data_IF_512156425408
#
_entry.id   IF_512156425408
#
_cell.length_a   1.000
_cell.length_b   1.000
_cell.length_c   1.000
_cell.angle_alpha   90.00
_cell.angle_beta   90.00
_cell.angle_gamma   90.00
#
_symmetry.space_group_name_H-M   'P 1'
#
loop_
_entity.id
_entity.type
_entity.pdbx_description
1 polymer ?
2 polymer ?
3 non-polymer ?
4 non-polymer ?
5 non-polymer ?
6 non-polymer ?
7 water ?
#
# COMPACT_ATOMS: atom_id res chain seq x y z
N UNK A 4 -6.85 19.88 -3.65
CA UNK A 4 -7.52 18.59 -3.77
C UNK A 4 -7.02 17.81 -4.97
N UNK A 5 -6.53 16.58 -4.74
CA UNK A 5 -6.00 15.78 -5.83
C UNK A 5 -7.07 14.88 -6.41
N UNK A 6 -6.71 14.14 -7.46
CA UNK A 6 -7.51 13.03 -7.94
C UNK A 6 -7.32 11.89 -6.96
N UNK A 7 -8.38 11.10 -6.75
CA UNK A 7 -8.30 9.95 -5.87
C UNK A 7 -8.57 8.67 -6.64
N UNK A 8 -7.60 7.78 -6.64
CA UNK A 8 -7.70 6.46 -7.28
C UNK A 8 -8.17 5.43 -6.27
N UNK A 9 -9.29 4.75 -6.54
CA UNK A 9 -9.77 3.74 -5.61
C UNK A 9 -10.27 2.48 -6.28
N UNK A 10 -10.08 1.33 -5.63
CA UNK A 10 -10.62 0.08 -6.11
C UNK A 10 -12.06 -0.07 -5.64
N UNK A 11 -12.85 -0.83 -6.39
CA UNK A 11 -14.29 -0.88 -6.19
C UNK A 11 -14.84 -2.28 -6.50
N UNK A 12 -14.02 -3.30 -6.27
CA UNK A 12 -14.33 -4.70 -6.62
C UNK A 12 -14.59 -4.94 -8.11
N UNK A 13 -15.64 -4.33 -8.66
CA UNK A 13 -16.00 -4.52 -10.07
C UNK A 13 -15.17 -3.66 -11.03
N UNK A 14 -14.52 -2.63 -10.49
CA UNK A 14 -13.69 -1.75 -11.32
C UNK A 14 -12.73 -0.90 -10.48
N UNK A 15 -11.90 -0.12 -11.17
CA UNK A 15 -11.07 0.89 -10.52
C UNK A 15 -11.57 2.26 -10.97
N UNK A 16 -11.60 3.22 -10.07
CA UNK A 16 -12.17 4.53 -10.40
C UNK A 16 -11.28 5.71 -10.02
N UNK A 17 -11.54 6.84 -10.66
CA UNK A 17 -10.79 8.06 -10.42
C UNK A 17 -11.81 9.16 -10.17
N UNK A 18 -11.73 9.81 -9.02
CA UNK A 18 -12.62 10.91 -8.71
C UNK A 18 -11.83 12.15 -8.29
N UNK A 19 -12.28 13.31 -8.75
CA UNK A 19 -11.63 14.56 -8.37
C UNK A 19 -12.13 15.02 -7.01
N UNK A 20 -11.23 15.04 -6.03
CA UNK A 20 -11.59 15.34 -4.65
C UNK A 20 -12.24 16.71 -4.49
N UNK A 21 -11.96 17.62 -5.42
CA UNK A 21 -12.49 18.98 -5.36
C UNK A 21 -13.89 19.03 -5.95
N UNK A 22 -14.30 17.93 -6.57
CA UNK A 22 -15.59 17.85 -7.24
C UNK A 22 -16.19 16.45 -7.11
N UNK A 23 -16.25 15.95 -5.89
CA UNK A 23 -16.64 14.57 -5.64
C UNK A 23 -18.11 14.26 -5.86
N UNK A 24 -18.92 15.30 -6.05
CA UNK A 24 -20.34 15.11 -6.28
C UNK A 24 -20.61 14.42 -7.61
N UNK A 25 -19.73 14.65 -8.58
CA UNK A 25 -19.87 14.03 -9.90
C UNK A 25 -19.58 12.54 -9.83
N UNK A 26 -19.95 11.81 -10.89
CA UNK A 26 -19.61 10.41 -10.99
C UNK A 26 -18.12 10.21 -11.22
N UNK A 27 -17.55 9.17 -10.60
CA UNK A 27 -16.15 8.85 -10.81
C UNK A 27 -15.96 8.34 -12.21
N UNK A 28 -14.77 8.56 -12.78
CA UNK A 28 -14.44 7.98 -14.07
C UNK A 28 -13.91 6.57 -13.83
N UNK A 29 -14.25 5.65 -14.73
CA UNK A 29 -13.76 4.28 -14.63
C UNK A 29 -12.44 4.15 -15.39
N UNK A 30 -11.36 3.84 -14.65
CA UNK A 30 -10.07 3.66 -15.30
C UNK A 30 -9.94 2.22 -15.84
N UNK A 31 -10.43 1.26 -15.07
CA UNK A 31 -10.43 -0.14 -15.47
C UNK A 31 -11.76 -0.76 -15.06
N UNK A 32 -12.39 -1.51 -15.97
CA UNK A 32 -13.65 -2.18 -15.67
C UNK A 32 -13.59 -3.67 -15.90
N UNK A 33 -14.66 -4.38 -15.56
CA UNK A 33 -14.75 -5.81 -15.81
C UNK A 33 -13.93 -6.65 -14.85
N UNK A 34 -13.76 -6.16 -13.63
CA UNK A 34 -13.00 -6.89 -12.62
C UNK A 34 -13.96 -7.68 -11.73
N UNK A 35 -13.43 -8.68 -11.04
CA UNK A 35 -14.25 -9.50 -10.15
C UNK A 35 -14.27 -8.96 -8.73
N UNK A 36 -13.11 -9.00 -8.06
CA UNK A 36 -12.99 -8.46 -6.70
C UNK A 36 -11.70 -7.66 -6.52
N UNK A 37 -11.57 -6.57 -7.27
CA UNK A 37 -10.44 -5.66 -7.10
C UNK A 37 -10.45 -5.08 -5.69
N UNK A 38 -9.33 -5.25 -4.98
CA UNK A 38 -9.24 -4.84 -3.58
C UNK A 38 -8.15 -3.78 -3.35
N UNK A 39 -6.90 -4.18 -3.56
CA UNK A 39 -5.76 -3.30 -3.36
C UNK A 39 -5.43 -2.58 -4.67
N UNK A 40 -4.90 -1.37 -4.57
CA UNK A 40 -4.55 -0.59 -5.76
C UNK A 40 -3.37 0.35 -5.46
N UNK A 41 -2.54 0.57 -6.46
CA UNK A 41 -1.43 1.53 -6.35
C UNK A 41 -0.97 1.88 -7.78
N UNK A 42 0.09 2.66 -7.90
CA UNK A 42 0.50 3.15 -9.22
C UNK A 42 2.00 3.44 -9.25
N UNK A 43 2.53 3.54 -10.47
CA UNK A 43 3.86 4.10 -10.68
C UNK A 43 3.70 5.23 -11.71
N UNK A 44 3.55 6.44 -11.20
CA UNK A 44 3.10 7.56 -12.02
C UNK A 44 4.04 7.80 -13.21
N UNK A 45 5.33 7.77 -12.93
CA UNK A 45 6.34 8.08 -13.95
C UNK A 45 6.36 7.04 -15.08
N UNK A 46 5.90 5.82 -14.77
CA UNK A 46 5.86 4.74 -15.76
C UNK A 46 4.47 4.63 -16.41
N UNK A 47 3.54 5.47 -15.96
CA UNK A 47 2.17 5.41 -16.44
C UNK A 47 1.52 4.06 -16.16
N UNK A 48 1.75 3.53 -14.96
CA UNK A 48 1.19 2.24 -14.57
C UNK A 48 0.23 2.32 -13.39
N UNK A 49 -0.83 1.55 -13.45
CA UNK A 49 -1.71 1.33 -12.31
C UNK A 49 -1.77 -0.17 -12.01
N UNK A 50 -1.56 -0.53 -10.76
CA UNK A 50 -1.60 -1.93 -10.34
C UNK A 50 -2.79 -2.17 -9.45
N UNK A 51 -3.37 -3.36 -9.52
CA UNK A 51 -4.40 -3.75 -8.55
C UNK A 51 -4.33 -5.23 -8.23
N UNK A 52 -4.88 -5.61 -7.08
CA UNK A 52 -5.06 -7.01 -6.75
C UNK A 52 -6.52 -7.38 -6.93
N UNK A 53 -6.76 -8.62 -7.30
CA UNK A 53 -8.11 -9.16 -7.38
C UNK A 53 -8.14 -10.43 -6.53
N UNK A 54 -8.93 -10.43 -5.46
CA UNK A 54 -8.90 -11.56 -4.53
C UNK A 54 -9.68 -12.75 -5.06
N UNK A 55 -10.51 -12.53 -6.07
CA UNK A 55 -11.22 -13.65 -6.69
C UNK A 55 -10.40 -14.30 -7.80
N UNK A 56 -9.68 -13.49 -8.56
CA UNK A 56 -8.83 -14.02 -9.61
C UNK A 56 -7.42 -14.35 -9.08
N UNK A 57 -7.21 -14.07 -7.80
CA UNK A 57 -6.00 -14.49 -7.09
C UNK A 57 -4.74 -14.01 -7.82
N UNK A 58 -4.71 -12.71 -8.08
CA UNK A 58 -3.70 -12.13 -8.93
C UNK A 58 -3.48 -10.65 -8.70
N UNK A 59 -2.32 -10.17 -9.12
CA UNK A 59 -2.07 -8.75 -9.21
C UNK A 59 -1.90 -8.45 -10.70
N UNK A 60 -2.57 -7.41 -11.16
CA UNK A 60 -2.53 -7.03 -12.57
C UNK A 60 -2.12 -5.58 -12.71
N UNK A 61 -1.80 -5.17 -13.93
CA UNK A 61 -1.48 -3.78 -14.18
C UNK A 61 -2.02 -3.33 -15.53
N UNK A 62 -2.14 -2.02 -15.69
CA UNK A 62 -2.57 -1.46 -16.94
C UNK A 62 -1.78 -0.18 -17.19
N UNK A 63 -1.56 0.15 -18.45
CA UNK A 63 -0.85 1.37 -18.80
C UNK A 63 -1.87 2.48 -19.07
N UNK A 64 -2.01 3.40 -18.13
CA UNK A 64 -3.07 4.39 -18.18
C UNK A 64 -2.78 5.55 -19.14
N UNK A 65 -1.63 5.48 -19.81
CA UNK A 65 -1.25 6.47 -20.81
C UNK A 65 -1.36 5.98 -22.24
N UNK A 66 -2.01 4.83 -22.41
CA UNK A 66 -2.25 4.29 -23.73
C UNK A 66 -3.74 4.33 -24.01
N UNK A 67 -4.08 4.75 -25.23
CA UNK A 67 -5.48 4.89 -25.65
C UNK A 67 -6.29 3.65 -25.28
N UNK A 68 -5.76 2.47 -25.57
CA UNK A 68 -6.43 1.23 -25.22
C UNK A 68 -5.43 0.13 -24.87
N UNK A 69 -4.97 0.13 -23.63
CA UNK A 69 -4.08 -0.91 -23.13
C UNK A 69 -4.84 -1.96 -22.35
N UNK A 70 -4.43 -3.22 -22.51
CA UNK A 70 -5.14 -4.34 -21.93
C UNK A 70 -4.69 -4.63 -20.49
N UNK A 71 -5.49 -5.41 -19.78
CA UNK A 71 -5.15 -5.87 -18.45
C UNK A 71 -4.07 -6.94 -18.55
N UNK A 72 -2.99 -6.74 -17.81
CA UNK A 72 -1.84 -7.62 -17.83
C UNK A 72 -1.67 -8.27 -16.47
N UNK A 73 -1.72 -9.59 -16.43
CA UNK A 73 -1.47 -10.28 -15.16
C UNK A 73 0.03 -10.27 -14.87
N UNK A 74 0.40 -9.77 -13.70
CA UNK A 74 1.79 -9.65 -13.30
C UNK A 74 2.19 -10.76 -12.34
N UNK A 75 1.33 -11.05 -11.37
CA UNK A 75 1.56 -12.11 -10.40
C UNK A 75 0.28 -12.91 -10.25
N UNK A 76 0.41 -14.23 -10.25
CA UNK A 76 -0.76 -15.10 -10.14
C UNK A 76 -0.59 -16.09 -8.99
N UNK A 77 -1.64 -16.85 -8.68
CA UNK A 77 -1.59 -17.80 -7.58
C UNK A 77 -1.55 -17.17 -6.20
N UNK A 78 -2.05 -15.95 -6.07
CA UNK A 78 -2.12 -15.27 -4.78
C UNK A 78 -3.46 -15.55 -4.11
N UNK A 79 -3.45 -16.36 -3.06
CA UNK A 79 -4.69 -16.79 -2.42
C UNK A 79 -5.54 -15.63 -1.91
N UNK A 80 -4.92 -14.67 -1.23
CA UNK A 80 -5.68 -13.51 -0.73
C UNK A 80 -4.79 -12.28 -0.67
N UNK A 81 -4.55 -11.64 -1.82
CA UNK A 81 -3.66 -10.47 -1.93
C UNK A 81 -4.39 -9.22 -1.45
N UNK A 82 -4.41 -9.03 -0.13
CA UNK A 82 -5.26 -8.01 0.50
C UNK A 82 -4.65 -6.62 0.48
N UNK A 83 -3.36 -6.53 0.20
CA UNK A 83 -2.70 -5.23 0.16
C UNK A 83 -1.53 -5.26 -0.81
N UNK A 84 -1.24 -4.10 -1.40
CA UNK A 84 -0.05 -4.00 -2.24
C UNK A 84 0.48 -2.58 -2.26
N UNK A 85 1.74 -2.43 -2.63
CA UNK A 85 2.37 -1.12 -2.73
C UNK A 85 3.44 -1.16 -3.81
N UNK A 86 3.49 -0.09 -4.60
CA UNK A 86 4.51 0.04 -5.63
C UNK A 86 5.70 0.85 -5.13
N UNK A 87 6.89 0.27 -5.30
CA UNK A 87 8.13 0.99 -5.05
C UNK A 87 8.52 1.68 -6.34
N UNK A 88 8.23 2.98 -6.43
CA UNK A 88 8.41 3.74 -7.64
C UNK A 88 9.88 4.15 -7.84
N UNK A 89 10.70 3.91 -6.82
CA UNK A 89 12.12 4.28 -6.87
C UNK A 89 12.95 3.07 -7.28
N UNK A 90 12.87 2.01 -6.51
CA UNK A 90 13.60 0.79 -6.82
C UNK A 90 12.93 -0.05 -7.89
N UNK A 91 11.72 0.34 -8.27
CA UNK A 91 10.93 -0.37 -9.27
C UNK A 91 10.62 -1.80 -8.84
N UNK A 92 9.80 -1.91 -7.80
CA UNK A 92 9.47 -3.20 -7.21
C UNK A 92 8.00 -3.20 -6.84
N UNK A 93 7.43 -4.39 -6.72
CA UNK A 93 6.06 -4.55 -6.28
C UNK A 93 6.06 -5.33 -4.96
N UNK A 94 5.37 -4.79 -3.97
CA UNK A 94 5.28 -5.44 -2.66
C UNK A 94 3.83 -5.82 -2.42
N UNK A 95 3.59 -6.97 -1.81
CA UNK A 95 2.21 -7.31 -1.44
C UNK A 95 2.12 -8.20 -0.21
N UNK A 96 0.92 -8.22 0.37
CA UNK A 96 0.61 -9.07 1.50
C UNK A 96 -0.35 -10.15 1.03
N UNK A 97 -0.28 -11.32 1.64
CA UNK A 97 -1.26 -12.36 1.40
C UNK A 97 -1.72 -12.88 2.76
N UNK A 98 -3.00 -12.69 3.04
CA UNK A 98 -3.55 -13.03 4.34
C UNK A 98 -3.96 -14.50 4.46
N UNK A 99 -3.79 -15.27 3.39
CA UNK A 99 -4.10 -16.70 3.47
C UNK A 99 -2.83 -17.54 3.55
N UNK A 100 -1.81 -17.16 2.79
CA UNK A 100 -0.50 -17.82 2.89
C UNK A 100 0.35 -17.16 3.97
N UNK A 101 -0.14 -16.04 4.52
CA UNK A 101 0.53 -15.37 5.64
C UNK A 101 1.93 -14.94 5.27
N UNK A 102 2.05 -14.15 4.22
CA UNK A 102 3.35 -13.77 3.68
C UNK A 102 3.40 -12.32 3.24
N UNK A 103 4.60 -11.77 3.20
CA UNK A 103 4.85 -10.50 2.52
C UNK A 103 5.92 -10.78 1.48
N UNK A 104 5.69 -10.32 0.25
CA UNK A 104 6.55 -10.67 -0.87
C UNK A 104 6.91 -9.49 -1.74
N UNK A 105 7.99 -9.61 -2.50
CA UNK A 105 8.40 -8.56 -3.43
C UNK A 105 8.71 -9.16 -4.80
N UNK A 106 8.52 -8.35 -5.84
CA UNK A 106 8.96 -8.74 -7.17
C UNK A 106 9.29 -7.50 -7.99
N UNK A 107 9.84 -7.70 -9.17
CA UNK A 107 10.02 -6.60 -10.12
C UNK A 107 8.67 -6.11 -10.59
N UNK A 108 8.64 -4.95 -11.27
CA UNK A 108 7.37 -4.41 -11.76
C UNK A 108 6.65 -5.37 -12.73
N UNK A 109 7.40 -6.24 -13.40
CA UNK A 109 6.79 -7.19 -14.33
C UNK A 109 6.47 -8.54 -13.69
N UNK A 110 6.68 -8.63 -12.37
CA UNK A 110 6.37 -9.86 -11.65
C UNK A 110 7.51 -10.88 -11.61
N UNK A 111 8.61 -10.57 -12.28
CA UNK A 111 9.75 -11.48 -12.31
C UNK A 111 10.54 -11.42 -11.01
N UNK A 112 11.30 -12.48 -10.74
CA UNK A 112 12.18 -12.54 -9.58
C UNK A 112 11.44 -12.43 -8.25
N UNK A 113 10.35 -13.18 -8.11
CA UNK A 113 9.58 -13.17 -6.86
C UNK A 113 10.44 -13.64 -5.69
N UNK A 114 10.34 -12.93 -4.57
CA UNK A 114 11.07 -13.28 -3.37
C UNK A 114 10.20 -13.07 -2.13
N UNK A 115 10.00 -14.13 -1.35
CA UNK A 115 9.25 -13.99 -0.10
C UNK A 115 10.15 -13.34 0.95
N UNK A 116 9.68 -12.24 1.52
CA UNK A 116 10.46 -11.48 2.50
C UNK A 116 10.16 -11.91 3.92
N UNK A 117 8.87 -12.06 4.24
CA UNK A 117 8.47 -12.50 5.58
C UNK A 117 7.36 -13.54 5.46
N UNK A 118 7.47 -14.60 6.26
CA UNK A 118 6.51 -15.70 6.17
C UNK A 118 6.15 -16.25 7.53
N UNK A 119 6.64 -15.57 8.58
CA UNK A 119 6.40 -15.98 9.95
C UNK A 119 5.77 -14.86 10.76
N UNK A 120 4.96 -15.23 11.77
CA UNK A 120 4.33 -14.27 12.66
C UNK A 120 3.45 -13.26 11.91
N UNK A 121 2.79 -13.75 10.86
CA UNK A 121 1.80 -12.96 10.14
C UNK A 121 0.47 -13.71 10.22
N UNK A 122 -0.59 -13.01 10.56
CA UNK A 122 -1.89 -13.65 10.72
C UNK A 122 -2.90 -13.07 9.74
N UNK A 123 -3.18 -11.78 9.85
CA UNK A 123 -4.04 -11.11 8.88
C UNK A 123 -3.35 -9.85 8.37
N UNK A 124 -2.19 -10.01 7.72
CA UNK A 124 -1.51 -8.85 7.16
C UNK A 124 -2.45 -8.19 6.17
N UNK A 125 -2.44 -6.86 6.10
CA UNK A 125 -3.39 -6.16 5.25
C UNK A 125 -2.69 -5.02 4.51
N UNK A 126 -2.68 -3.83 5.10
CA UNK A 126 -2.16 -2.66 4.43
C UNK A 126 -0.63 -2.63 4.42
N UNK A 127 -0.07 -2.08 3.35
CA UNK A 127 1.38 -1.95 3.24
C UNK A 127 1.73 -0.60 2.61
N UNK A 128 2.66 0.11 3.25
CA UNK A 128 3.09 1.43 2.76
C UNK A 128 4.62 1.49 2.68
N UNK A 129 5.13 2.19 1.66
CA UNK A 129 6.56 2.23 1.41
C UNK A 129 7.12 3.65 1.52
N UNK A 130 8.34 3.73 2.04
CA UNK A 130 9.09 4.97 2.05
C UNK A 130 10.41 4.68 1.35
N UNK A 131 10.37 4.57 0.01
CA UNK A 131 11.48 4.07 -0.81
C UNK A 131 12.80 4.83 -0.57
N UNK A 132 12.72 6.15 -0.43
CA UNK A 132 13.91 6.99 -0.22
C UNK A 132 14.61 6.71 1.11
N UNK A 133 13.87 6.16 2.07
CA UNK A 133 14.43 5.80 3.36
C UNK A 133 14.58 4.28 3.50
N UNK A 134 14.08 3.55 2.52
CA UNK A 134 14.25 2.11 2.48
C UNK A 134 13.48 1.35 3.53
N UNK A 135 12.35 1.90 3.97
CA UNK A 135 11.50 1.25 4.97
C UNK A 135 10.12 0.90 4.41
N UNK A 136 9.59 -0.24 4.85
CA UNK A 136 8.22 -0.61 4.54
C UNK A 136 7.46 -0.74 5.84
N UNK A 137 6.16 -0.50 5.77
CA UNK A 137 5.29 -0.56 6.94
C UNK A 137 4.08 -1.40 6.59
N UNK A 138 3.57 -2.18 7.54
CA UNK A 138 2.34 -2.92 7.29
C UNK A 138 1.48 -3.12 8.54
N UNK A 139 0.21 -3.42 8.32
CA UNK A 139 -0.69 -3.72 9.43
C UNK A 139 -1.01 -5.21 9.44
N UNK A 140 -1.40 -5.71 10.61
CA UNK A 140 -1.87 -7.07 10.74
C UNK A 140 -3.05 -6.99 11.71
N UNK A 141 -4.23 -7.41 11.26
CA UNK A 141 -5.41 -7.29 12.10
C UNK A 141 -5.82 -8.63 12.72
N UNK A 142 -4.84 -9.51 12.87
CA UNK A 142 -5.09 -10.87 13.32
C UNK A 142 -5.15 -11.00 14.83
N UNK A 143 -4.90 -12.20 15.32
CA UNK A 143 -5.04 -12.51 16.74
C UNK A 143 -4.16 -11.61 17.60
N UNK A 144 -2.98 -11.29 17.07
CA UNK A 144 -2.12 -10.29 17.70
C UNK A 144 -2.01 -9.11 16.74
N UNK A 145 -2.94 -8.16 16.86
CA UNK A 145 -2.97 -7.02 15.93
C UNK A 145 -1.76 -6.13 16.16
N UNK A 146 -1.21 -5.57 15.08
CA UNK A 146 -0.01 -4.77 15.20
C UNK A 146 0.27 -3.96 13.93
N UNK A 147 1.16 -3.00 14.06
CA UNK A 147 1.77 -2.34 12.91
C UNK A 147 3.27 -2.61 13.01
N UNK A 148 3.89 -2.98 11.90
CA UNK A 148 5.31 -3.30 11.90
C UNK A 148 6.03 -2.48 10.85
N UNK A 149 7.34 -2.39 10.97
CA UNK A 149 8.14 -1.88 9.87
C UNK A 149 9.42 -2.68 9.73
N UNK A 150 10.01 -2.60 8.55
CA UNK A 150 11.20 -3.38 8.21
C UNK A 150 11.88 -2.71 7.04
N UNK A 151 13.12 -3.10 6.77
CA UNK A 151 13.77 -2.63 5.57
C UNK A 151 13.02 -3.18 4.37
N UNK A 152 13.03 -2.43 3.27
CA UNK A 152 12.39 -2.90 2.06
C UNK A 152 13.18 -4.07 1.45
N UNK A 153 14.25 -4.43 2.14
CA UNK A 153 15.09 -5.56 1.76
C UNK A 153 14.90 -6.73 2.70
N UNK A 154 13.89 -6.65 3.56
CA UNK A 154 13.57 -7.72 4.50
C UNK A 154 14.36 -7.68 5.80
N UNK A 155 15.15 -6.62 5.99
CA UNK A 155 15.99 -6.50 7.17
C UNK A 155 15.25 -5.82 8.33
N UNK A 156 15.77 -5.99 9.53
CA UNK A 156 15.39 -5.20 10.71
C UNK A 156 13.88 -5.04 10.91
N UNK A 157 13.18 -6.16 10.96
CA UNK A 157 11.75 -6.15 11.23
C UNK A 157 11.52 -5.83 12.70
N UNK A 158 10.53 -5.00 12.99
CA UNK A 158 10.10 -4.83 14.38
C UNK A 158 8.74 -4.17 14.52
N UNK A 159 8.06 -4.50 15.61
CA UNK A 159 6.72 -3.99 15.86
C UNK A 159 6.79 -2.56 16.40
N UNK A 160 6.11 -1.64 15.74
CA UNK A 160 6.11 -0.25 16.17
C UNK A 160 4.84 0.15 16.93
N UNK A 161 3.74 -0.55 16.67
CA UNK A 161 2.50 -0.34 17.43
C UNK A 161 1.89 -1.69 17.80
N UNK A 162 1.62 -1.90 19.08
CA UNK A 162 1.03 -3.17 19.51
C UNK A 162 0.01 -3.00 20.63
N UNK A 163 -0.34 -1.75 20.92
CA UNK A 163 -1.34 -1.45 21.92
C UNK A 163 -2.43 -0.57 21.32
N UNK A 164 -3.60 -0.56 21.96
CA UNK A 164 -4.76 0.18 21.48
C UNK A 164 -4.97 -0.04 19.98
N UNK A 165 -5.08 -1.30 19.60
CA UNK A 165 -5.15 -1.68 18.20
C UNK A 165 -5.91 -3.00 18.06
N UNK A 166 -6.73 -3.09 17.01
CA UNK A 166 -7.60 -4.26 16.85
C UNK A 166 -7.83 -4.58 15.36
N UNK A 167 -8.37 -3.61 14.63
CA UNK A 167 -8.51 -3.76 13.17
C UNK A 167 -7.80 -2.63 12.43
N UNK A 168 -6.46 -2.62 12.46
CA UNK A 168 -5.73 -1.62 11.68
C UNK A 168 -5.85 -1.91 10.19
N UNK A 169 -6.78 -1.23 9.51
CA UNK A 169 -7.05 -1.50 8.09
C UNK A 169 -6.31 -0.59 7.11
N UNK A 170 -6.19 0.68 7.47
CA UNK A 170 -5.62 1.66 6.57
C UNK A 170 -4.32 2.21 7.10
N UNK A 171 -3.39 2.52 6.20
CA UNK A 171 -2.05 2.95 6.58
C UNK A 171 -1.50 3.85 5.48
N UNK A 172 -1.03 5.04 5.85
CA UNK A 172 -0.38 5.91 4.87
C UNK A 172 0.73 6.73 5.49
N UNK A 173 1.62 7.23 4.65
CA UNK A 173 2.76 8.02 5.11
C UNK A 173 2.63 9.48 4.71
N UNK A 174 3.09 10.36 5.60
CA UNK A 174 3.25 11.77 5.25
C UNK A 174 4.75 11.99 5.08
N UNK A 175 5.20 12.11 3.83
CA UNK A 175 6.62 12.20 3.52
C UNK A 175 7.21 13.57 3.87
N UNK A 176 6.36 14.59 3.89
CA UNK A 176 6.82 15.92 4.25
C UNK A 176 7.05 16.04 5.76
N UNK A 177 6.07 15.57 6.53
CA UNK A 177 6.14 15.69 7.99
C UNK A 177 6.86 14.52 8.66
N UNK A 178 7.14 13.45 7.90
CA UNK A 178 7.73 12.25 8.48
C UNK A 178 6.81 11.61 9.53
N UNK A 179 5.55 11.37 9.16
CA UNK A 179 4.58 10.79 10.07
C UNK A 179 3.87 9.61 9.44
N UNK A 180 3.43 8.69 10.28
CA UNK A 180 2.65 7.54 9.83
C UNK A 180 1.21 7.71 10.32
N UNK A 181 0.24 7.48 9.44
CA UNK A 181 -1.17 7.55 9.83
C UNK A 181 -1.82 6.19 9.65
N UNK A 182 -2.75 5.83 10.52
CA UNK A 182 -3.50 4.60 10.32
C UNK A 182 -4.95 4.70 10.82
N UNK A 183 -5.81 3.85 10.27
CA UNK A 183 -7.21 3.83 10.64
C UNK A 183 -7.55 2.46 11.26
N UNK A 184 -8.25 2.50 12.40
CA UNK A 184 -8.65 1.25 13.05
C UNK A 184 -10.16 1.12 12.98
N UNK A 185 -10.63 0.05 12.32
CA UNK A 185 -12.05 -0.12 12.04
C UNK A 185 -12.85 -0.70 13.20
N UNK A 186 -12.18 -1.24 14.22
CA UNK A 186 -12.93 -1.77 15.37
C UNK A 186 -13.00 -0.70 16.44
N UNK A 187 -11.92 0.06 16.59
CA UNK A 187 -11.83 1.09 17.61
C UNK A 187 -12.31 2.43 17.04
N UNK A 188 -12.57 2.45 15.74
CA UNK A 188 -13.27 3.55 15.06
C UNK A 188 -12.53 4.89 15.03
N UNK A 189 -11.21 4.84 14.88
CA UNK A 189 -10.43 6.09 14.90
C UNK A 189 -9.32 6.14 13.86
N UNK A 190 -8.69 7.31 13.74
CA UNK A 190 -7.48 7.48 12.96
C UNK A 190 -6.42 8.11 13.85
N UNK A 191 -5.25 7.47 13.93
CA UNK A 191 -4.16 7.99 14.73
C UNK A 191 -2.94 8.25 13.88
N UNK A 192 -1.98 8.98 14.43
CA UNK A 192 -0.71 9.21 13.77
C UNK A 192 0.44 8.99 14.75
N UNK A 193 1.64 8.88 14.21
CA UNK A 193 2.83 8.79 15.05
C UNK A 193 4.07 9.07 14.21
N UNK A 194 5.22 9.16 14.87
CA UNK A 194 6.49 9.19 14.17
C UNK A 194 6.69 7.85 13.47
N UNK A 195 7.70 7.77 12.62
CA UNK A 195 7.88 6.57 11.80
C UNK A 195 8.35 5.37 12.62
N UNK A 196 8.85 5.62 13.83
CA UNK A 196 9.22 4.52 14.72
C UNK A 196 8.10 4.17 15.72
N UNK A 197 6.96 4.82 15.58
CA UNK A 197 5.81 4.54 16.42
C UNK A 197 5.70 5.41 17.65
N UNK A 198 6.74 6.20 17.92
CA UNK A 198 6.72 7.09 19.09
C UNK A 198 5.88 8.34 18.83
N UNK A 199 5.59 9.07 19.91
CA UNK A 199 4.82 10.30 19.82
C UNK A 199 3.48 10.07 19.12
N UNK A 200 2.79 9.02 19.54
CA UNK A 200 1.48 8.71 18.98
C UNK A 200 0.44 9.71 19.46
N UNK A 201 -0.49 10.09 18.58
CA UNK A 201 -1.59 10.95 18.98
C UNK A 201 -2.83 10.73 18.11
N UNK A 202 -3.99 11.14 18.63
CA UNK A 202 -5.24 10.95 17.92
C UNK A 202 -5.48 12.03 16.88
N UNK A 203 -5.99 11.64 15.72
CA UNK A 203 -6.38 12.61 14.69
C UNK A 203 -7.91 12.75 14.70
N UNK A 204 -8.59 11.69 14.30
CA UNK A 204 -10.02 11.55 14.48
C UNK A 204 -10.20 10.58 15.64
N UNK A 205 -10.79 11.06 16.73
CA UNK A 205 -10.84 10.31 17.99
C UNK A 205 -11.73 9.06 17.94
N UNK A 206 -12.83 9.16 17.19
CA UNK A 206 -13.80 8.09 17.12
C UNK A 206 -14.86 8.36 16.07
N UNK A 207 -15.89 7.52 16.04
CA UNK A 207 -17.08 7.74 15.22
C UNK A 207 -16.91 7.41 13.73
N UNK A 208 -15.86 6.67 13.40
CA UNK A 208 -15.66 6.14 12.04
C UNK A 208 -16.25 4.73 11.97
N UNK A 209 -17.33 4.54 11.20
CA UNK A 209 -18.01 3.25 11.23
C UNK A 209 -17.14 2.05 10.85
N UNK A 210 -16.55 2.06 9.66
CA UNK A 210 -15.70 0.94 9.25
C UNK A 210 -14.69 1.34 8.18
N UNK A 211 -13.72 2.19 8.56
CA UNK A 211 -12.67 2.65 7.63
C UNK A 211 -11.86 1.48 7.09
N UNK A 212 -11.52 1.53 5.80
CA UNK A 212 -10.74 0.45 5.21
C UNK A 212 -9.35 0.89 4.77
N UNK A 213 -9.28 1.83 3.83
CA UNK A 213 -7.98 2.29 3.34
C UNK A 213 -7.84 3.80 3.52
N UNK A 214 -6.60 4.25 3.69
CA UNK A 214 -6.31 5.64 4.03
C UNK A 214 -5.26 6.20 3.09
N UNK A 215 -5.45 7.44 2.65
CA UNK A 215 -4.41 8.11 1.88
C UNK A 215 -4.29 9.56 2.37
N UNK A 216 -3.41 10.32 1.72
CA UNK A 216 -3.09 11.66 2.19
C UNK A 216 -2.61 12.54 1.03
N UNK A 217 -2.95 13.83 1.09
CA UNK A 217 -2.44 14.79 0.11
C UNK A 217 -2.45 16.19 0.70
N UNK A 218 -1.29 16.82 0.73
CA UNK A 218 -1.12 18.09 1.39
C UNK A 218 -1.57 17.99 2.85
N UNK A 219 -2.57 18.78 3.24
CA UNK A 219 -3.00 18.79 4.63
C UNK A 219 -4.26 17.97 4.91
N UNK A 220 -4.70 17.18 3.93
CA UNK A 220 -5.97 16.47 4.03
C UNK A 220 -5.80 14.95 3.99
N UNK A 221 -6.42 14.26 4.95
CA UNK A 221 -6.50 12.80 4.92
C UNK A 221 -7.76 12.37 4.19
N UNK A 222 -7.67 11.27 3.44
CA UNK A 222 -8.82 10.71 2.74
C UNK A 222 -8.91 9.23 3.06
N UNK A 223 -10.11 8.71 3.24
CA UNK A 223 -10.26 7.29 3.48
C UNK A 223 -11.57 6.73 2.96
N UNK A 224 -11.56 5.44 2.62
CA UNK A 224 -12.78 4.73 2.27
C UNK A 224 -13.40 4.09 3.51
N UNK A 225 -14.73 3.97 3.50
CA UNK A 225 -15.43 3.35 4.62
C UNK A 225 -16.41 2.31 4.10
N UNK A 226 -16.28 1.07 4.57
CA UNK A 226 -17.11 -0.03 4.11
C UNK A 226 -18.59 0.14 4.46
N UNK A 227 -18.86 0.75 5.61
CA UNK A 227 -20.26 0.91 6.05
C UNK A 227 -20.94 2.11 5.40
N UNK A 228 -20.21 3.19 5.20
CA UNK A 228 -20.80 4.39 4.60
C UNK A 228 -20.80 4.34 3.07
N UNK A 229 -20.09 3.36 2.50
CA UNK A 229 -19.96 3.26 1.05
C UNK A 229 -19.58 4.61 0.48
N UNK A 230 -18.57 5.23 1.06
CA UNK A 230 -18.17 6.57 0.65
C UNK A 230 -16.71 6.84 0.94
N UNK A 231 -16.23 7.96 0.43
CA UNK A 231 -14.91 8.46 0.76
C UNK A 231 -15.05 9.68 1.66
N UNK A 232 -14.33 9.67 2.78
CA UNK A 232 -14.37 10.76 3.74
C UNK A 232 -13.07 11.54 3.73
N UNK A 233 -13.10 12.75 4.30
CA UNK A 233 -11.90 13.58 4.43
C UNK A 233 -11.88 14.41 5.71
N UNK A 234 -10.68 14.80 6.13
CA UNK A 234 -10.51 15.67 7.29
C UNK A 234 -9.09 16.25 7.30
N UNK A 235 -8.87 17.26 8.13
CA UNK A 235 -7.56 17.89 8.27
C UNK A 235 -6.57 16.96 8.98
N UNK A 236 -5.39 16.78 8.40
CA UNK A 236 -4.43 15.81 8.91
C UNK A 236 -3.83 16.19 10.26
N UNK A 237 -3.96 17.45 10.65
CA UNK A 237 -3.36 17.91 11.90
C UNK A 237 -4.33 17.83 13.07
N UNK A 238 -5.57 18.25 12.84
CA UNK A 238 -6.55 18.39 13.92
C UNK A 238 -7.73 17.43 13.81
N UNK A 239 -7.90 16.82 12.65
CA UNK A 239 -9.03 15.94 12.42
C UNK A 239 -10.33 16.71 12.20
N UNK A 240 -10.23 18.03 12.16
CA UNK A 240 -11.39 18.89 11.92
C UNK A 240 -11.82 18.86 10.46
N UNK A 241 -12.95 19.48 10.17
CA UNK A 241 -13.45 19.56 8.81
C UNK A 241 -13.81 18.19 8.24
N UNK A 242 -14.19 17.27 9.12
CA UNK A 242 -14.61 15.94 8.71
C UNK A 242 -15.79 16.05 7.74
N UNK A 243 -15.65 15.49 6.55
CA UNK A 243 -16.68 15.63 5.52
C UNK A 243 -16.68 14.48 4.52
N UNK A 244 -17.84 14.24 3.90
CA UNK A 244 -17.97 13.20 2.89
C UNK A 244 -17.70 13.77 1.51
N UNK A 245 -16.74 13.19 0.80
CA UNK A 245 -16.27 13.71 -0.48
C UNK A 245 -17.04 13.11 -1.66
N UNK A 246 -17.31 11.81 -1.57
CA UNK A 246 -17.78 11.04 -2.70
C UNK A 246 -18.59 9.88 -2.14
N UNK A 247 -19.85 9.75 -2.56
CA UNK A 247 -20.77 8.82 -1.92
C UNK A 247 -21.37 7.79 -2.89
N UNK A 248 -22.17 6.88 -2.32
CA UNK A 248 -22.93 5.91 -3.11
C UNK A 248 -22.02 4.97 -3.91
N UNK A 249 -20.87 4.63 -3.33
CA UNK A 249 -19.91 3.75 -3.98
C UNK A 249 -20.30 2.28 -3.79
N UNK A 250 -20.24 1.50 -4.86
CA UNK A 250 -20.66 0.11 -4.81
C UNK A 250 -19.98 -0.63 -3.65
N UNK A 251 -18.66 -0.63 -3.66
CA UNK A 251 -17.89 -1.35 -2.66
C UNK A 251 -16.48 -0.78 -2.60
N UNK A 252 -16.31 0.39 -1.94
CA UNK A 252 -15.02 1.06 -1.94
C UNK A 252 -13.95 0.23 -1.24
N UNK A 253 -12.77 0.15 -1.83
CA UNK A 253 -11.69 -0.63 -1.25
C UNK A 253 -10.46 0.26 -1.03
N UNK A 254 -9.34 -0.13 -1.63
CA UNK A 254 -8.10 0.59 -1.39
C UNK A 254 -8.15 1.94 -2.10
N UNK A 255 -7.35 2.91 -1.64
CA UNK A 255 -7.39 4.26 -2.20
C UNK A 255 -6.04 4.96 -2.14
N UNK A 256 -5.74 5.77 -3.16
CA UNK A 256 -4.53 6.58 -3.19
C UNK A 256 -4.80 7.97 -3.78
N UNK A 257 -4.12 8.97 -3.24
CA UNK A 257 -4.06 10.27 -3.91
C UNK A 257 -3.19 10.08 -5.15
N UNK A 258 -3.83 10.22 -6.31
CA UNK A 258 -3.23 9.88 -7.60
C UNK A 258 -2.49 11.08 -8.17
N UNK A 259 -1.21 11.22 -7.80
CA UNK A 259 -0.40 12.38 -8.17
C UNK A 259 1.08 12.06 -8.17
N UNK A 260 1.82 12.65 -9.09
CA UNK A 260 3.27 12.48 -9.14
C UNK A 260 3.94 13.04 -7.88
N UNK A 261 3.27 14.01 -7.25
CA UNK A 261 3.78 14.60 -6.03
C UNK A 261 3.77 13.64 -4.84
N UNK A 262 2.94 12.60 -4.92
CA UNK A 262 2.90 11.56 -3.89
C UNK A 262 3.94 10.48 -4.15
N UNK A 263 4.73 10.68 -5.20
CA UNK A 263 5.86 9.80 -5.51
C UNK A 263 7.06 10.68 -5.84
N UNK A 264 7.57 11.40 -4.83
CA UNK A 264 8.62 12.39 -5.00
C UNK A 264 9.89 11.79 -5.62
N UNK A 265 10.40 12.45 -6.66
CA UNK A 265 11.62 12.01 -7.31
C UNK A 265 12.80 11.95 -6.34
N UNK A 266 13.63 10.94 -6.50
CA UNK A 266 14.83 10.78 -5.69
C UNK A 266 15.85 9.96 -6.46
N UNK A 267 17.10 10.02 -6.03
CA UNK A 267 18.16 9.21 -6.62
C UNK A 267 17.97 7.75 -6.23
N UNK A 268 17.96 6.86 -7.22
CA UNK A 268 17.95 5.43 -6.95
C UNK A 268 19.35 4.96 -6.58
N UNK A 269 19.55 4.54 -5.33
CA UNK A 269 20.88 4.15 -4.86
C UNK A 269 21.45 2.96 -5.63
N UNK A 270 20.60 2.29 -6.40
CA UNK A 270 21.06 1.20 -7.25
C UNK A 270 21.79 1.74 -8.49
N UNK A 271 21.48 2.97 -8.87
CA UNK A 271 22.11 3.62 -10.01
C UNK A 271 21.58 3.11 -11.34
N UNK A 272 22.47 3.03 -12.32
CA UNK A 272 22.14 2.49 -13.63
C UNK A 272 22.72 1.07 -13.68
N UNK A 273 23.30 0.69 -12.55
CA UNK A 273 24.09 -0.53 -12.43
C UNK A 273 23.26 -1.69 -11.86
N UNK A 274 22.01 -1.41 -11.52
CA UNK A 274 21.22 -2.32 -10.69
C UNK A 274 22.01 -2.68 -9.44
N UNK A 275 22.78 -1.71 -8.95
CA UNK A 275 23.60 -1.88 -7.75
C UNK A 275 24.66 -2.95 -7.91
N UNK A 276 24.90 -3.39 -9.15
CA UNK A 276 25.79 -4.51 -9.38
C UNK A 276 25.17 -5.82 -8.94
N UNK A 277 23.87 -5.79 -8.63
CA UNK A 277 23.14 -6.99 -8.24
C UNK A 277 22.77 -7.82 -9.45
N UNK A 278 22.98 -9.12 -9.37
CA UNK A 278 22.63 -10.03 -10.46
C UNK A 278 21.12 -10.11 -10.68
N UNK A 279 20.36 -10.02 -9.59
CA UNK A 279 18.92 -10.17 -9.69
C UNK A 279 18.17 -8.96 -9.16
N UNK A 280 17.74 -9.00 -7.89
CA UNK A 280 16.97 -7.90 -7.32
C UNK A 280 17.88 -6.88 -6.64
N UNK A 281 17.63 -5.60 -6.89
CA UNK A 281 18.29 -4.54 -6.15
C UNK A 281 17.23 -3.81 -5.34
N UNK A 282 17.17 -4.13 -4.04
CA UNK A 282 16.12 -3.63 -3.17
C UNK A 282 16.57 -2.41 -2.37
N UNK A 283 15.63 -1.51 -2.09
CA UNK A 283 15.92 -0.39 -1.22
C UNK A 283 16.23 -0.91 0.18
N UNK A 284 17.15 -0.23 0.86
CA UNK A 284 17.62 -0.65 2.18
C UNK A 284 17.72 0.59 3.07
N UNK A 285 17.44 0.43 4.37
CA UNK A 285 17.46 1.55 5.32
C UNK A 285 18.87 1.95 5.75
N UNK A 286 19.86 1.12 5.44
CA UNK A 286 21.23 1.41 5.81
C UNK A 286 22.13 1.56 4.59
N UNK A 287 23.10 2.46 4.68
CA UNK A 287 24.09 2.69 3.63
C UNK A 287 24.64 1.37 3.11
N UNK A 288 24.81 1.26 1.77
CA UNK A 288 24.63 2.31 0.76
C UNK A 288 23.20 2.48 0.26
N UNK A 289 22.22 2.04 1.06
CA UNK A 289 20.80 2.26 0.81
C UNK A 289 20.15 1.39 -0.28
N UNK A 290 20.92 0.42 -0.76
CA UNK A 290 20.35 -0.70 -1.51
C UNK A 290 20.93 -2.00 -0.98
N UNK A 291 20.28 -3.10 -1.33
CA UNK A 291 20.73 -4.42 -0.92
C UNK A 291 20.35 -5.43 -2.00
N UNK A 292 21.34 -6.17 -2.48
CA UNK A 292 21.08 -7.20 -3.48
C UNK A 292 20.32 -8.36 -2.84
N UNK A 293 19.44 -8.97 -3.62
CA UNK A 293 18.62 -10.08 -3.13
C UNK A 293 18.36 -11.07 -4.28
N UNK A 294 17.88 -12.26 -3.93
CA UNK A 294 17.62 -13.29 -4.92
C UNK A 294 16.19 -13.82 -4.83
N UNK A 295 15.69 -14.46 -5.90
CA UNK A 295 14.37 -15.09 -5.81
C UNK A 295 14.30 -16.08 -4.64
N UNK A 296 13.08 -16.36 -4.21
CA UNK A 296 12.83 -17.29 -3.13
C UNK A 296 13.68 -18.56 -3.23
N UNK A 297 14.32 -18.91 -2.12
CA UNK A 297 15.08 -20.15 -2.04
C UNK A 297 16.46 -20.10 -2.65
N UNK A 298 16.81 -18.96 -3.25
CA UNK A 298 18.11 -18.81 -3.93
C UNK A 298 19.10 -18.03 -3.07
N UNK A 299 20.34 -18.52 -2.99
CA UNK A 299 21.31 -17.95 -2.08
C UNK A 299 22.15 -16.83 -2.72
N UNK A 300 22.41 -15.80 -1.94
CA UNK A 300 23.30 -14.72 -2.35
C UNK A 300 24.73 -15.17 -2.08
N UNK A 301 25.62 -14.98 -3.05
CA UNK A 301 27.01 -15.40 -2.88
C UNK A 301 27.78 -14.46 -1.95
N UNK A 302 29.01 -14.86 -1.61
CA UNK A 302 29.84 -14.15 -0.64
C UNK A 302 30.10 -12.67 -0.95
N UNK A 303 29.93 -12.28 -2.21
CA UNK A 303 30.17 -10.89 -2.60
C UNK A 303 28.98 -9.95 -2.31
N UNK A 304 27.87 -10.53 -1.88
CA UNK A 304 26.67 -9.74 -1.59
C UNK A 304 26.00 -9.14 -2.81
N UNK A 305 26.30 -9.68 -3.99
CA UNK A 305 25.78 -9.11 -5.23
C UNK A 305 25.22 -10.19 -6.16
N UNK A 306 25.90 -11.32 -6.20
CA UNK A 306 25.62 -12.36 -7.19
C UNK A 306 24.84 -13.53 -6.59
N UNK A 307 23.71 -13.86 -7.21
CA UNK A 307 22.94 -15.02 -6.81
C UNK A 307 23.59 -16.30 -7.34
N UNK A 308 23.54 -17.36 -6.54
CA UNK A 308 24.12 -18.64 -6.92
C UNK A 308 23.49 -19.17 -8.22
N UNK B 2 -20.55 -6.13 11.65
CA UNK B 2 -19.37 -5.99 10.80
C UNK B 2 -18.41 -7.20 10.74
N UNK B 3 -18.10 -7.64 9.53
CA UNK B 3 -17.00 -8.57 9.31
C UNK B 3 -15.88 -7.81 8.61
N UNK B 4 -14.64 -8.08 8.99
CA UNK B 4 -13.51 -7.33 8.45
C UNK B 4 -12.77 -8.05 7.33
N UNK B 5 -13.25 -9.23 6.96
CA UNK B 5 -12.62 -10.01 5.90
C UNK B 5 -12.95 -9.44 4.52
N UNK B 6 -11.98 -9.47 3.61
CA UNK B 6 -12.19 -8.96 2.26
C UNK B 6 -13.11 -9.85 1.45
N UNK B 7 -12.99 -11.17 1.62
CA UNK B 7 -13.76 -12.10 0.79
C UNK B 7 -15.21 -12.27 1.21
N UNK B 8 -15.45 -12.48 2.51
CA UNK B 8 -16.79 -12.70 3.04
C UNK B 8 -17.29 -14.14 2.83
#
# INVERSE_FOLDING_TARGET
AGSAPLLLYANRRDLRLVDATNGKENATIVVGGLEDAAAVDFVFSHGLIYWSDVSEEAIKRTEFNKTESVQNVVVSGLLSPDGLACDWLGEKLYWTDSETNRIEVSNLDGSLRKVLFWQELDQPRAIALDPSSGFMYWTDWGEVPKIERAGMDGSSRFIIINSEIYWPNGLTLDYEEQKLYWADAKLNFIHKSNLDGTNRQAVVKGSLPHPFALTLFEDILYWTDWSTHSILACNKYTGEGLREIHSDIFSPMDIHAFSQQRQPNATNPCGIDNGGCSHLCLMSPVKPFYQCACPTGVKLLENGKTCKDGNSHHHHHH
XNSNAIKNX
#
